data_IF_742713324601
#
_entry.id   IF_742713324601
#
_cell.length_a   1.000
_cell.length_b   1.000
_cell.length_c   1.000
_cell.angle_alpha   90.00
_cell.angle_beta   90.00
_cell.angle_gamma   90.00
#
_symmetry.space_group_name_H-M   'P 1'
#
loop_
_entity.id
_entity.type
_entity.pdbx_description
1 polymer ?
#
# COMPACT_ATOMS: atom_id res chain seq x y z
N UNK A 1 18.26 -3.48 -22.45
CA UNK A 1 17.33 -3.73 -21.68
C UNK A 1 15.81 -3.54 -22.10
N UNK A 2 14.71 -3.94 -22.69
CA UNK A 2 13.35 -3.77 -22.97
C UNK A 2 12.91 -4.33 -21.68
N UNK A 3 12.10 -3.27 -20.69
CA UNK A 3 11.59 -4.10 -20.06
C UNK A 3 9.88 -3.90 -19.86
N UNK A 4 8.73 -4.80 -19.71
CA UNK A 4 7.79 -5.00 -19.68
C UNK A 4 6.76 -4.64 -18.42
N UNK A 5 5.75 -3.93 -18.04
CA UNK A 5 5.26 -4.07 -16.74
C UNK A 5 3.86 -4.05 -17.02
N UNK A 6 3.34 -4.92 -16.77
CA UNK A 6 1.92 -5.14 -16.68
C UNK A 6 1.07 -5.18 -15.11
N UNK A 7 0.50 -3.57 -15.81
CA UNK A 7 -0.20 -3.08 -14.67
C UNK A 7 0.34 -1.43 -13.95
N UNK A 8 -0.28 -0.23 -14.61
CA UNK A 8 -0.18 0.93 -13.75
C UNK A 8 -0.41 1.66 -12.39
N UNK A 9 -0.68 0.59 -11.59
CA UNK A 9 -1.01 1.40 -10.07
C UNK A 9 0.37 1.91 -9.24
N UNK A 10 0.43 2.17 -8.51
CA UNK A 10 1.48 2.81 -7.90
C UNK A 10 2.86 1.93 -7.52
N UNK A 11 2.70 0.40 -7.12
CA UNK A 11 4.38 -0.23 -7.33
C UNK A 11 4.29 -0.36 -9.05
N UNK A 12 3.91 -0.46 -10.02
CA UNK A 12 3.66 -0.43 -11.47
C UNK A 12 4.89 0.94 -11.80
N UNK A 13 4.04 2.09 -11.42
CA UNK A 13 4.22 3.18 -12.23
C UNK A 13 5.62 3.68 -11.12
N UNK A 14 6.09 3.30 -9.92
CA UNK A 14 6.91 3.81 -9.15
C UNK A 14 8.71 2.52 -10.30
N UNK A 15 7.77 1.66 -10.33
CA UNK A 15 9.06 0.71 -11.23
C UNK A 15 9.74 1.23 -11.93
N UNK A 16 8.06 1.33 -12.96
CA UNK A 16 8.68 2.39 -14.38
C UNK A 16 9.80 3.20 -14.11
N UNK A 17 9.43 4.65 -13.28
CA UNK A 17 9.99 5.70 -12.83
C UNK A 17 11.21 5.25 -12.40
N UNK A 18 11.84 4.14 -11.77
CA UNK A 18 12.86 3.69 -10.99
C UNK A 18 13.60 3.31 -12.36
N UNK A 19 12.72 2.30 -13.32
CA UNK A 19 13.51 1.89 -14.26
C UNK A 19 14.47 2.94 -15.23
N UNK A 20 13.28 3.73 -15.94
CA UNK A 20 13.14 4.75 -16.80
C UNK A 20 14.76 5.88 -16.47
N UNK A 21 14.93 6.67 -14.96
CA UNK A 21 15.71 6.81 -14.28
C UNK A 21 17.03 6.08 -14.69
N UNK A 22 17.19 4.89 -14.21
CA UNK A 22 18.24 3.73 -14.03
C UNK A 22 18.59 3.59 -15.82
N UNK A 23 18.16 4.38 -17.13
CA UNK A 23 18.34 4.47 -18.48
C UNK A 23 17.58 2.94 -19.41
N UNK A 24 16.71 2.14 -18.68
CA UNK A 24 16.11 1.13 -19.37
C UNK A 24 15.22 1.67 -20.60
N UNK A 25 14.71 1.04 -21.06
CA UNK A 25 13.40 1.04 -22.11
C UNK A 25 12.43 0.67 -21.61
N UNK A 26 11.64 1.15 -20.90
CA UNK A 26 10.31 0.50 -20.37
C UNK A 26 8.83 0.63 -21.09
N UNK A 27 8.32 -0.14 -20.86
CA UNK A 27 6.89 0.00 -21.43
C UNK A 27 5.66 -0.87 -20.49
N UNK A 28 4.89 0.19 -20.06
CA UNK A 28 3.78 -0.33 -19.12
C UNK A 28 2.23 -0.45 -19.65
N UNK A 29 1.87 -1.69 -19.44
CA UNK A 29 0.45 -2.12 -20.19
C UNK A 29 -0.75 -2.40 -19.09
N UNK A 30 -2.18 -1.13 -19.08
CA UNK A 30 -2.60 -0.97 -17.95
C UNK A 30 -4.31 -1.39 -19.09
N UNK A 31 -5.39 -2.06 -17.79
CA UNK A 31 -6.29 -2.49 -18.88
C UNK A 31 -7.17 -1.25 -18.47
N UNK A 32 -7.32 -0.44 -17.62
CA UNK A 32 -8.10 0.63 -17.33
C UNK A 32 -8.21 1.68 -18.91
N UNK A 33 -9.31 2.28 -19.21
CA UNK A 33 -9.46 3.76 -20.03
C UNK A 33 -8.45 4.53 -20.17
N UNK A 34 -8.58 4.88 -19.15
CA UNK A 34 -7.67 6.38 -18.39
C UNK A 34 -6.69 5.87 -16.95
N UNK A 35 -5.80 6.22 -16.71
CA UNK A 35 -5.23 6.54 -15.46
C UNK A 35 -5.66 7.48 -14.15
N UNK A 36 -5.98 6.55 -13.10
CA UNK A 36 -6.80 6.98 -12.10
C UNK A 36 -7.28 6.10 -10.96
N UNK A 37 -7.28 6.20 -9.76
CA UNK A 37 -7.10 5.59 -8.71
C UNK A 37 -8.49 5.98 -8.29
N UNK A 38 -9.56 5.15 -7.58
CA UNK A 38 -10.14 4.85 -6.22
C UNK A 38 -9.70 5.10 -5.17
N UNK A 39 -10.08 6.45 -4.70
CA UNK A 39 -9.06 6.69 -3.61
C UNK A 39 -9.23 6.67 -2.39
N UNK A 40 -9.35 6.08 -1.08
CA UNK A 40 -8.64 5.89 0.15
C UNK A 40 -7.38 6.96 0.23
N UNK A 41 -6.98 7.44 1.55
CA UNK A 41 -5.73 7.46 2.18
C UNK A 41 -4.92 6.72 2.21
N UNK A 42 -3.10 6.51 1.89
CA UNK A 42 -2.30 6.01 1.89
C UNK A 42 -1.17 6.67 3.11
N UNK A 43 -0.48 5.90 3.59
CA UNK A 43 0.34 6.74 4.46
C UNK A 43 1.36 5.88 4.02
N UNK A 44 2.37 6.99 4.19
CA UNK A 44 3.87 6.67 3.33
C UNK A 44 4.92 7.25 4.77
N UNK A 45 5.60 5.79 5.02
CA UNK A 45 6.69 5.91 6.13
C UNK A 45 8.08 6.37 5.43
N UNK A 46 9.50 6.15 5.89
CA UNK A 46 10.07 6.87 5.52
C UNK A 46 11.53 5.98 4.87
N UNK A 47 10.88 4.55 4.81
CA UNK A 47 11.00 3.55 3.47
C UNK A 47 10.77 3.97 1.78
N UNK A 48 9.88 4.37 2.11
CA UNK A 48 9.35 4.58 0.89
C UNK A 48 9.52 6.37 0.26
N UNK A 49 9.33 6.77 0.87
CA UNK A 49 9.46 8.46 1.04
C UNK A 49 10.60 8.67 0.24
N UNK A 50 12.13 8.14 0.55
CA UNK A 50 13.08 8.23 0.43
C UNK A 50 13.32 7.91 -0.73
N UNK A 51 12.66 6.87 -1.55
CA UNK A 51 12.46 6.48 -3.11
C UNK A 51 11.50 7.68 -3.48
N UNK A 52 10.63 7.97 -3.29
CA UNK A 52 9.85 9.09 -3.72
C UNK A 52 10.74 10.49 -3.74
N UNK A 53 11.35 10.83 -2.80
CA UNK A 53 12.30 11.80 -3.20
C UNK A 53 13.64 11.81 -3.90
N UNK A 54 14.00 10.63 -4.28
CA UNK A 54 15.21 9.86 -5.08
C UNK A 54 14.43 10.23 -6.48
N UNK A 55 13.41 10.38 -7.20
CA UNK A 55 12.40 9.88 -8.02
C UNK A 55 12.29 11.68 -8.41
N UNK A 56 12.99 12.47 -7.38
CA UNK A 56 12.33 13.72 -7.55
C UNK A 56 10.82 14.55 -7.31
N UNK A 57 10.25 14.07 -6.21
CA UNK A 57 8.77 14.05 -5.70
C UNK A 57 8.59 14.50 -4.83
N UNK A 58 10.09 15.26 -4.11
CA UNK A 58 9.84 15.86 -2.58
C UNK A 58 8.60 17.00 -3.31
N UNK A 59 8.87 17.89 -3.53
CA UNK A 59 8.24 19.41 -3.38
C UNK A 59 6.88 19.42 -4.01
N UNK A 60 6.62 18.17 -5.23
CA UNK A 60 5.47 17.60 -5.34
C UNK A 60 4.62 17.37 -4.20
N UNK A 61 4.98 16.28 -3.50
CA UNK A 61 4.55 15.55 -2.38
C UNK A 61 4.06 16.39 -1.15
N UNK A 62 5.16 17.67 -0.74
CA UNK A 62 5.33 18.17 0.26
C UNK A 62 3.49 19.41 0.09
N UNK A 63 3.48 19.74 -1.51
CA UNK A 63 2.83 20.59 -1.65
C UNK A 63 1.13 19.54 -1.49
N UNK A 64 0.76 18.69 -1.49
CA UNK A 64 -0.65 17.85 -1.26
C UNK A 64 -0.43 16.81 -0.07
N UNK A 65 0.33 16.67 0.55
CA UNK A 65 0.18 15.74 1.72
C UNK A 65 0.07 16.26 2.81
N UNK A 66 -0.28 15.54 4.34
CA UNK A 66 -0.07 15.95 5.44
C UNK A 66 1.12 15.28 6.10
N UNK A 67 1.58 15.83 7.11
CA UNK A 67 2.50 15.03 8.05
C UNK A 67 2.18 15.47 9.27
N UNK A 68 2.03 14.22 9.67
CA UNK A 68 0.82 13.82 10.80
C UNK A 68 1.63 14.01 11.95
N UNK A 69 1.64 14.46 13.39
CA UNK A 69 2.80 14.86 14.62
C UNK A 69 2.78 13.51 15.37
N UNK A 70 1.65 12.52 15.34
CA UNK A 70 1.97 11.26 16.15
C UNK A 70 0.56 10.14 15.54
N UNK A 71 1.43 9.21 16.19
CA UNK A 71 -0.15 8.04 16.19
C UNK A 71 -0.25 8.03 17.73
N UNK A 72 -2.08 8.27 17.43
CA UNK A 72 -2.60 7.46 18.91
C UNK A 72 -3.40 6.61 18.99
N UNK A 73 -3.24 6.14 20.04
CA UNK A 73 -4.26 4.92 20.12
C UNK A 73 -4.81 4.90 20.61
N UNK A 74 -6.44 4.56 20.63
CA UNK A 74 -7.40 5.10 21.64
C UNK A 74 -8.37 4.15 22.13
N UNK A 75 -8.93 3.87 22.87
CA UNK A 75 -10.15 3.07 23.76
C UNK A 75 -11.20 3.39 22.81
N UNK A 76 -12.20 2.50 22.75
CA UNK A 76 -12.74 2.84 21.46
C UNK A 76 -14.09 3.68 22.41
N UNK A 77 -14.29 3.57 23.70
CA UNK A 77 -15.32 3.66 24.03
C UNK A 77 -15.28 5.41 24.66
N UNK A 78 -14.17 5.29 25.53
CA UNK A 78 -13.87 6.49 26.39
C UNK A 78 -13.08 7.80 25.51
N UNK A 79 -12.83 7.10 24.63
CA UNK A 79 -11.47 7.90 23.76
C UNK A 79 -9.94 8.90 24.46
N UNK A 80 -10.02 7.64 25.55
CA UNK A 80 -8.51 7.56 26.43
C UNK A 80 -7.32 7.36 25.33
N UNK A 81 -6.39 8.15 25.66
CA UNK A 81 -5.29 7.81 25.41
C UNK A 81 -4.33 6.69 25.67
N UNK A 82 -4.06 5.40 24.91
CA UNK A 82 -3.83 4.01 25.25
C UNK A 82 -2.05 4.22 25.34
N UNK A 83 -2.06 5.24 23.83
CA UNK A 83 -0.13 5.01 23.16
C UNK A 83 -0.50 6.10 22.49
N UNK A 84 1.33 6.48 22.15
CA UNK A 84 1.39 7.81 21.20
C UNK A 84 2.71 7.05 20.59
N UNK A 85 2.71 6.95 19.71
CA UNK A 85 4.06 6.98 18.70
C UNK A 85 4.32 8.67 18.00
N UNK A 86 5.30 9.27 18.52
CA UNK A 86 5.72 10.48 17.73
C UNK A 86 6.34 10.56 16.56
N UNK A 87 5.48 10.94 15.63
CA UNK A 87 5.71 11.11 14.51
C UNK A 87 6.58 12.43 13.86
N UNK A 88 6.53 13.44 12.98
CA UNK A 88 7.13 14.32 12.46
C UNK A 88 8.35 14.90 12.59
N UNK A 89 9.14 15.45 13.57
CA UNK A 89 10.51 15.94 13.45
C UNK A 89 11.85 14.65 13.51
N UNK A 90 10.84 13.83 14.85
CA UNK A 90 11.62 12.75 15.72
C UNK A 90 11.48 11.46 14.68
N UNK A 91 10.61 11.25 14.07
CA UNK A 91 10.61 9.96 12.73
C UNK A 91 11.45 10.69 11.03
N UNK A 92 11.18 11.89 11.47
CA UNK A 92 12.57 12.23 10.04
C UNK A 92 13.75 12.07 10.40
N UNK A 93 14.59 12.65 11.51
CA UNK A 93 15.72 12.52 12.32
C UNK A 93 15.65 10.89 12.77
N UNK A 94 15.20 10.06 13.21
CA UNK A 94 15.64 8.66 13.67
C UNK A 94 15.79 7.90 12.07
N UNK A 95 15.21 7.65 10.76
CA UNK A 95 14.68 7.02 9.82
C UNK A 95 15.36 7.81 8.38
N UNK A 96 15.47 9.07 8.29
CA UNK A 96 16.25 9.91 7.10
C UNK A 96 15.32 10.36 6.44
N UNK A 97 13.99 10.41 6.58
CA UNK A 97 12.75 10.87 5.80
C UNK A 97 11.35 10.60 6.86
N UNK A 98 10.51 12.18 6.45
CA UNK A 98 9.17 11.96 7.01
C UNK A 98 8.42 10.92 6.80
N UNK A 99 7.45 10.94 7.44
CA UNK A 99 6.09 10.78 7.24
C UNK A 99 4.65 11.35 6.60
N UNK A 100 3.96 10.72 5.56
CA UNK A 100 2.82 11.59 5.37
C UNK A 100 1.94 10.89 5.43
N UNK A 101 0.85 11.31 4.92
CA UNK A 101 -0.54 10.87 4.70
C UNK A 101 -0.42 11.40 3.68
N UNK A 102 -1.27 10.68 2.38
CA UNK A 102 -1.37 11.41 1.02
C UNK A 102 -2.80 10.16 0.49
N UNK A 103 -3.87 11.03 -0.92
CA UNK A 103 -4.32 10.65 -0.74
C UNK A 103 -4.16 9.77 -2.00
N UNK A 104 -4.55 8.58 -1.94
CA UNK A 104 -3.91 7.41 -3.24
C UNK A 104 -4.20 8.20 -4.71
N UNK A 105 -5.11 8.71 -5.05
CA UNK A 105 -4.87 9.13 -6.38
C UNK A 105 -4.32 10.33 -6.86
N UNK A 106 -4.11 11.35 -6.02
CA UNK A 106 -2.77 12.52 -5.66
C UNK A 106 -1.38 11.46 -5.94
N UNK A 107 -1.51 10.62 -5.14
CA UNK A 107 0.49 10.06 -5.18
C UNK A 107 0.59 9.17 -6.56
N UNK A 108 -0.76 8.83 -6.92
CA UNK A 108 -0.98 7.79 -8.16
C UNK A 108 -0.29 9.17 -9.72
N UNK A 109 -1.40 9.99 -9.33
CA UNK A 109 -1.36 11.36 -10.63
C UNK A 109 -0.04 11.71 -10.20
N UNK A 110 1.07 11.95 -9.03
CA UNK A 110 2.63 12.21 -9.05
C UNK A 110 3.06 11.40 -9.90
N UNK A 111 3.14 10.14 -9.47
CA UNK A 111 4.00 9.16 -9.84
C UNK A 111 3.76 8.90 -11.93
N UNK A 112 2.34 8.90 -12.27
CA UNK A 112 2.06 8.90 -13.78
C UNK A 112 2.85 10.20 -14.53
N UNK A 113 2.57 11.45 -13.72
CA UNK A 113 3.33 12.62 -14.45
C UNK A 113 5.11 12.46 -14.11
N UNK A 114 5.70 12.11 -13.52
CA UNK A 114 7.25 11.51 -13.22
C UNK A 114 7.41 10.62 -14.56
N UNK A 115 6.48 9.84 -14.67
CA UNK A 115 6.62 8.65 -15.83
C UNK A 115 6.30 9.33 -17.13
N UNK A 116 5.91 10.34 -17.09
CA UNK A 116 5.44 10.67 -19.04
C UNK A 116 6.50 11.71 -18.67
N UNK A 117 7.25 12.62 -17.76
CA UNK A 117 8.13 13.17 -18.04
C UNK A 117 9.49 12.37 -18.74
N UNK A 118 9.49 11.46 -18.42
CA UNK A 118 10.97 10.31 -18.49
C UNK A 118 10.93 9.75 -19.92
N UNK A 119 9.55 9.18 -20.13
CA UNK A 119 8.95 8.67 -21.41
C UNK A 119 7.66 9.05 -21.70
N UNK A 120 7.13 9.98 -22.41
CA UNK A 120 6.14 10.28 -22.85
C UNK A 120 5.38 8.81 -23.13
N UNK A 121 5.56 8.23 -24.47
CA UNK A 121 5.14 7.12 -24.51
C UNK A 121 5.13 5.77 -23.93
N UNK A 122 5.08 5.93 -22.39
CA UNK A 122 5.89 5.07 -21.59
C UNK A 122 4.70 3.75 -21.16
N UNK A 123 3.76 4.35 -21.17
CA UNK A 123 2.48 4.17 -20.38
C UNK A 123 1.16 3.79 -21.77
N UNK A 124 0.82 2.31 -22.29
CA UNK A 124 -0.37 1.77 -22.74
C UNK A 124 -1.77 1.18 -22.12
N UNK A 125 -2.61 2.52 -22.44
CA UNK A 125 -3.58 2.10 -21.84
C UNK A 125 -4.73 0.75 -22.63
N UNK A 126 -5.97 0.41 -22.32
CA UNK A 126 -6.59 -0.89 -22.77
C UNK A 126 -6.08 -1.87 -23.09
N UNK A 127 -5.25 -2.04 -22.29
CA UNK A 127 -3.68 -3.24 -22.74
C UNK A 127 -4.24 -4.08 -21.29
N UNK A 128 -5.17 -4.52 -21.13
CA UNK A 128 -4.91 -6.26 -20.13
C UNK A 128 -4.54 -7.10 -20.50
N UNK A 129 -2.99 -7.51 -19.76
CA UNK A 129 -2.50 -8.31 -19.66
C UNK A 129 -3.51 -9.73 -19.33
N UNK A 130 -2.96 -10.60 -20.56
CA UNK A 130 -3.67 -12.10 -20.04
C UNK A 130 -2.86 -13.14 -19.74
N UNK A 131 -1.11 -13.12 -19.93
CA UNK A 131 -0.19 -14.29 -19.74
C UNK A 131 0.57 -13.70 -20.57
N UNK A 132 1.72 -14.61 -20.51
CA UNK A 132 2.91 -14.57 -20.82
C UNK A 132 3.92 -15.77 -21.34
N UNK A 133 4.67 -15.82 -22.40
CA UNK A 133 5.58 -16.85 -22.69
C UNK A 133 6.67 -16.07 -22.41
N UNK A 134 7.60 -17.15 -22.35
CA UNK A 134 8.85 -17.08 -22.00
C UNK A 134 10.05 -17.75 -22.59
N UNK A 135 11.16 -17.52 -23.58
CA UNK A 135 12.08 -18.45 -24.05
C UNK A 135 13.56 -17.45 -23.47
N UNK A 136 14.45 -18.39 -24.09
CA UNK A 136 16.17 -18.31 -24.00
C UNK A 136 16.21 -16.95 -24.58
N UNK A 137 15.62 -16.34 -25.45
CA UNK A 137 15.87 -14.86 -25.82
C UNK A 137 14.81 -13.79 -25.54
N UNK A 138 13.66 -14.13 -24.80
CA UNK A 138 12.99 -12.93 -24.56
C UNK A 138 11.85 -13.56 -23.74
N UNK A 139 10.58 -12.28 -22.82
CA UNK A 139 9.45 -12.73 -22.56
C UNK A 139 8.15 -11.96 -23.72
N UNK A 140 7.73 -12.77 -23.95
CA UNK A 140 5.85 -12.49 -25.00
C UNK A 140 4.57 -11.87 -23.91
N UNK A 141 4.86 -10.83 -23.51
CA UNK A 141 3.35 -10.26 -22.82
C UNK A 141 2.09 -10.31 -23.86
N UNK A 142 1.38 -11.30 -23.39
CA UNK A 142 -0.19 -11.72 -24.50
C UNK A 142 -1.21 -10.39 -23.53
N UNK A 143 -1.82 -9.92 -24.61
CA UNK A 143 -2.62 -8.99 -24.44
C UNK A 143 -4.15 -9.07 -24.78
N UNK A 144 -5.21 -8.30 -24.22
CA UNK A 144 -6.29 -8.39 -24.76
C UNK A 144 -6.92 -7.75 -25.77
N UNK A 145 -6.96 -8.10 -27.14
CA UNK A 145 -7.85 -6.95 -28.14
C UNK A 145 -6.77 -6.21 -28.91
N UNK A 146 -5.37 -7.07 -29.07
CA UNK A 146 -4.12 -6.33 -29.25
C UNK A 146 -2.95 -7.42 -29.79
N UNK A 147 -2.20 -6.26 -30.52
CA UNK A 147 -0.97 -7.22 -30.62
C UNK A 147 0.11 -7.72 -29.26
N UNK A 148 0.91 -9.00 -29.05
CA UNK A 148 1.70 -9.03 -27.92
C UNK A 148 2.78 -7.97 -28.14
N UNK A 149 3.27 -7.88 -27.02
CA UNK A 149 4.35 -6.85 -26.46
C UNK A 149 5.43 -8.29 -26.15
N UNK A 150 6.63 -8.11 -26.85
CA UNK A 150 8.07 -8.78 -26.74
C UNK A 150 9.29 -8.02 -25.54
N UNK A 151 9.50 -8.28 -25.11
CA UNK A 151 11.12 -7.57 -24.12
C UNK A 151 11.69 -8.73 -23.43
N UNK A 152 12.78 -8.07 -23.03
CA UNK A 152 13.96 -8.77 -22.06
C UNK A 152 13.56 -9.28 -20.91
N UNK A 153 12.63 -8.39 -20.03
CA UNK A 153 12.27 -8.70 -18.49
C UNK A 153 10.60 -8.48 -18.42
N UNK A 154 9.49 -9.14 -17.85
CA UNK A 154 8.39 -8.97 -17.79
C UNK A 154 8.15 -8.58 -15.74
N UNK A 155 7.74 -7.52 -15.69
CA UNK A 155 7.08 -7.40 -14.40
C UNK A 155 5.58 -7.40 -14.33
N UNK A 156 5.45 -8.48 -13.27
CA UNK A 156 4.14 -8.02 -12.43
C UNK A 156 3.30 -7.21 -11.76
N UNK A 157 3.06 -6.40 -12.21
CA UNK A 157 2.66 -5.25 -11.33
C UNK A 157 1.16 -5.34 -11.03
N UNK A 158 0.27 -6.04 -11.92
CA UNK A 158 -1.41 -6.32 -11.72
C UNK A 158 -2.07 -6.84 -10.82
N UNK A 159 -1.15 -6.06 -9.30
CA UNK A 159 -2.31 -6.55 -8.29
C UNK A 159 -2.97 -7.51 -7.78
N UNK A 160 -3.36 -7.73 -6.51
CA UNK A 160 -4.34 -9.12 -5.80
C UNK A 160 -4.69 -9.61 -6.67
N UNK A 161 -5.39 -9.39 -8.14
CA UNK A 161 -5.87 -10.54 -8.50
C UNK A 161 -5.13 -10.72 -10.17
N UNK A 162 -3.80 -10.90 -10.29
CA UNK A 162 -2.68 -10.64 -11.24
C UNK A 162 -2.74 -12.27 -11.66
N UNK A 163 -2.92 -12.06 -12.90
CA UNK A 163 -2.79 -13.17 -14.09
C UNK A 163 -1.00 -13.65 -14.10
N UNK A 164 -0.22 -12.53 -14.39
CA UNK A 164 1.16 -13.05 -14.17
C UNK A 164 1.74 -13.89 -12.89
N UNK A 165 1.03 -13.86 -11.88
CA UNK A 165 1.22 -13.93 -10.67
C UNK A 165 0.89 -15.52 -10.73
N UNK A 166 -0.39 -16.10 -11.31
CA UNK A 166 -0.92 -17.27 -11.63
C UNK A 166 0.05 -18.32 -12.54
N UNK A 167 1.02 -17.60 -13.30
CA UNK A 167 1.50 -18.26 -14.25
C UNK A 167 3.22 -18.26 -13.40
N UNK A 168 3.57 -16.95 -12.74
CA UNK A 168 4.93 -17.39 -11.86
C UNK A 168 4.70 -18.52 -10.94
N UNK A 169 3.48 -18.04 -10.11
CA UNK A 169 3.82 -19.35 -8.41
C UNK A 169 2.33 -20.32 -8.85
N UNK A 170 1.60 -20.22 -9.56
CA UNK A 170 0.39 -20.86 -9.31
C UNK A 170 -1.13 -20.00 -8.64
N UNK A 171 -2.27 -20.70 -9.13
CA UNK A 171 -3.22 -20.51 -8.24
C UNK A 171 -3.33 -20.43 -6.99
N UNK A 172 -2.73 -19.91 -5.84
CA UNK A 172 -2.85 -19.56 -4.76
C UNK A 172 -4.26 -18.77 -4.27
N UNK A 173 -5.10 -19.87 -3.27
CA UNK A 173 -6.34 -19.24 -3.23
C UNK A 173 -6.07 -18.17 -2.02
N UNK A 174 -7.13 -17.20 -2.26
CA UNK A 174 -6.93 -15.82 -1.01
C UNK A 174 -7.96 -16.68 0.42
N UNK A 175 -7.29 -16.38 1.24
CA UNK A 175 -8.12 -16.95 2.60
C UNK A 175 -9.01 -15.74 3.46
N UNK A 176 -9.71 -15.69 3.41
CA UNK A 176 -10.58 -14.43 4.31
C UNK A 176 -10.03 -14.67 5.87
N UNK A 177 -10.13 -13.41 6.01
CA UNK A 177 -9.40 -13.19 7.32
C UNK A 177 -10.43 -13.39 8.25
N UNK A 178 -11.55 -13.23 7.84
CA UNK A 178 -12.67 -12.79 8.69
C UNK A 178 -13.11 -11.59 9.13
N UNK A 179 -12.29 -10.63 8.45
CA UNK A 179 -12.98 -9.28 8.47
C UNK A 179 -13.16 -8.35 7.00
N UNK A 180 -14.22 -7.48 7.88
CA UNK A 180 -14.51 -6.58 6.48
C UNK A 180 -13.73 -5.00 6.65
N UNK A 181 -13.67 -4.10 5.87
CA UNK A 181 -13.08 -3.30 5.87
C UNK A 181 -14.12 -2.46 5.49
N UNK A 182 -14.49 -1.30 6.16
CA UNK A 182 -15.13 0.17 5.92
C UNK A 182 -14.29 1.18 5.16
N UNK A 183 -14.66 2.05 4.70
CA UNK A 183 -13.78 3.33 3.61
C UNK A 183 -14.85 4.01 3.76
N UNK A 184 -14.51 5.47 4.02
CA UNK A 184 -14.85 6.55 3.33
C UNK A 184 -14.23 7.97 3.60
N UNK A 185 -14.51 8.89 2.48
CA UNK A 185 -13.44 10.05 2.38
C UNK A 185 -14.66 11.03 2.49
N UNK A 186 -14.51 11.97 4.01
CA UNK A 186 -14.99 12.97 4.76
C UNK A 186 -14.62 14.32 4.03
N UNK A 187 -15.37 15.37 3.35
CA UNK A 187 -14.86 16.89 3.16
C UNK A 187 -15.33 17.47 5.16
N UNK A 188 -13.82 18.01 5.08
CA UNK A 188 -13.55 18.42 6.23
C UNK A 188 -14.51 19.63 6.72
N UNK A 189 -15.22 20.00 5.75
CA UNK A 189 -16.36 21.22 6.47
C UNK A 189 -17.84 20.41 6.58
N UNK A 190 -17.28 19.21 6.72
CA UNK A 190 -18.82 18.30 7.37
C UNK A 190 -18.57 18.34 9.02
N UNK A 191 -17.05 18.71 9.40
CA UNK A 191 -17.23 18.12 10.54
C UNK A 191 -16.73 19.56 11.82
N UNK A 192 -16.74 19.37 13.14
CA UNK A 192 -17.04 20.56 13.63
C UNK A 192 -15.07 21.09 13.49
N UNK A 193 -15.00 22.27 14.08
CA UNK A 193 -14.21 22.76 13.57
C UNK A 193 -13.37 22.24 14.75
N UNK A 194 -11.43 22.10 14.88
CA UNK A 194 -10.89 21.68 15.78
C UNK A 194 -10.97 20.39 16.38
N UNK A 195 -11.96 19.54 14.78
CA UNK A 195 -12.17 17.84 15.14
C UNK A 195 -11.75 17.01 15.62
N UNK A 196 -9.97 17.07 15.02
CA UNK A 196 -8.70 16.40 15.68
C UNK A 196 -8.08 17.18 14.75
N UNK A 197 -6.51 16.93 16.03
CA UNK A 197 -4.88 17.29 15.20
C UNK A 197 -4.40 16.45 13.98
N UNK A 198 -3.68 17.32 13.25
CA UNK A 198 -3.43 16.06 12.17
C UNK A 198 -2.29 14.75 12.55
N UNK A 199 -2.92 13.99 13.10
CA UNK A 199 -2.27 12.35 13.85
C UNK A 199 -3.01 11.82 12.65
N UNK A 200 -2.83 10.34 13.21
CA UNK A 200 -3.41 9.34 12.97
C UNK A 200 -4.16 8.76 14.11
N UNK A 201 -5.17 8.59 14.52
CA UNK A 201 -6.37 8.22 15.23
C UNK A 201 -6.39 6.86 15.02
N UNK A 202 -6.00 5.58 16.20
CA UNK A 202 -6.69 4.26 16.01
C UNK A 202 -7.52 3.92 16.99
N UNK A 203 -8.67 3.64 17.22
CA UNK A 203 -9.75 3.26 17.74
C UNK A 203 -9.73 2.10 17.89
N UNK A 204 -9.04 1.81 19.26
CA UNK A 204 -9.09 -0.21 19.35
C UNK A 204 -10.08 -0.15 21.02
N UNK A 205 -10.71 -1.56 19.84
CA UNK A 205 -12.18 -2.01 21.20
C UNK A 205 -12.46 -3.04 20.58
N UNK A 206 -13.36 -4.22 21.15
CA UNK A 206 -13.60 -5.64 20.56
C UNK A 206 -13.79 -5.81 19.38
N UNK A 207 -13.66 -6.22 18.71
CA UNK A 207 -14.17 -7.14 17.43
C UNK A 207 -13.75 -6.69 16.27
N UNK A 208 -13.13 -5.01 16.64
CA UNK A 208 -13.10 -4.00 15.47
C UNK A 208 -11.68 -3.00 15.81
N UNK A 209 -11.70 -1.94 15.11
CA UNK A 209 -10.96 -0.77 15.18
C UNK A 209 -11.41 0.24 13.85
N UNK A 210 -10.86 1.41 14.36
CA UNK A 210 -10.98 2.36 13.37
C UNK A 210 -9.92 3.39 13.42
N UNK A 211 -9.77 4.01 12.35
CA UNK A 211 -8.19 4.58 11.79
C UNK A 211 -8.91 5.64 11.16
N UNK A 212 -8.58 7.09 11.59
CA UNK A 212 -8.79 8.30 10.79
C UNK A 212 -7.69 9.26 10.80
N UNK A 213 -7.25 10.06 9.99
CA UNK A 213 -6.44 10.78 9.36
C UNK A 213 -6.70 11.73 8.11
N UNK A 214 -6.13 13.08 8.40
CA UNK A 214 -6.54 14.01 7.46
C UNK A 214 -5.08 13.70 6.68
N UNK A 215 -6.44 13.93 5.11
CA UNK A 215 -5.28 14.19 3.53
C UNK A 215 -5.76 15.67 3.18
N UNK A 216 -4.85 15.81 1.95
CA UNK A 216 -4.68 17.34 0.95
C UNK A 216 -4.71 18.17 1.79
N UNK A 217 -3.86 18.35 2.76
CA UNK A 217 -3.09 19.41 3.65
C UNK A 217 -4.70 19.89 4.94
N UNK A 218 -5.45 18.86 5.15
CA UNK A 218 -6.46 18.65 5.78
C UNK A 218 -7.57 19.13 5.42
N UNK A 219 -8.16 19.05 4.40
CA UNK A 219 -9.19 19.15 3.58
C UNK A 219 -10.28 18.18 3.66
N UNK A 220 -9.59 16.86 3.78
CA UNK A 220 -10.27 15.69 4.05
C UNK A 220 -9.76 14.83 5.27
N UNK A 221 -10.95 14.44 5.43
CA UNK A 221 -10.55 13.23 6.47
C UNK A 221 -10.54 11.67 6.14
N UNK A 222 -9.54 11.06 5.55
CA UNK A 222 -9.98 9.33 5.45
C UNK A 222 -10.28 8.68 7.33
N UNK A 223 -11.83 8.21 6.61
CA UNK A 223 -12.29 7.00 7.70
C UNK A 223 -12.06 5.81 7.32
N UNK A 224 -11.56 5.03 8.12
CA UNK A 224 -10.99 3.55 7.53
C UNK A 224 -12.29 2.74 8.93
N UNK A 225 -12.46 1.73 9.13
CA UNK A 225 -13.64 0.62 10.08
C UNK A 225 -13.22 -0.89 10.04
N UNK A 226 -12.53 -1.31 10.59
CA UNK A 226 -12.00 -2.54 10.51
C UNK A 226 -13.35 -3.60 11.44
N UNK A 227 -13.96 -4.71 10.83
CA UNK A 227 -15.02 -5.29 11.69
C UNK A 227 -14.96 -6.55 11.33
N UNK A 228 -14.98 -7.38 12.52
CA UNK A 228 -15.12 -8.99 12.29
C UNK A 228 -16.24 -9.34 11.54
N UNK A 229 -16.33 -10.32 10.99
CA UNK A 229 -17.70 -10.75 10.22
C UNK A 229 -17.15 -12.18 10.20
N UNK A 230 -18.16 -12.99 10.01
CA UNK A 230 -18.07 -14.53 9.98
C UNK A 230 -18.21 -14.90 8.69
N UNK A 231 -18.65 -14.55 7.21
CA UNK A 231 -19.19 -14.58 6.30
C UNK A 231 -18.24 -13.14 5.52
N UNK A 232 -17.34 -14.01 4.41
CA UNK A 232 -17.25 -12.81 3.45
C UNK A 232 -18.32 -12.21 1.95
N UNK A 233 -18.49 -10.64 2.61
CA UNK A 233 -18.98 -10.37 1.01
C UNK A 233 -18.73 -9.94 0.28
N UNK A 234 -18.25 -10.68 -1.12
CA UNK A 234 -17.59 -10.92 -2.43
C UNK A 234 -16.24 -10.20 -2.14
N UNK A 235 -15.10 -10.16 -3.07
CA UNK A 235 -13.98 -9.72 -3.29
C UNK A 235 -14.25 -8.45 -4.21
N UNK A 236 -14.88 -7.61 -3.63
CA UNK A 236 -15.04 -6.21 -4.98
C UNK A 236 -14.52 -5.00 -3.60
N UNK A 237 -14.01 -4.47 -4.67
CA UNK A 237 -13.47 -2.94 -3.70
C UNK A 237 -14.60 -1.91 -4.13
N UNK A 238 -15.30 -1.56 -4.64
CA UNK A 238 -16.75 -1.00 -4.79
C UNK A 238 -17.71 -1.25 -4.56
N UNK A 239 -18.02 -1.76 -3.63
CA UNK A 239 -19.63 -2.61 -3.08
C UNK A 239 -20.23 -1.84 -2.33
N UNK A 240 -21.09 -1.28 -2.58
CA UNK A 240 -21.29 -0.08 -1.84
C UNK A 240 -22.26 -0.93 -0.95
N UNK A 241 -22.16 -0.29 0.57
CA UNK A 241 -23.51 -0.77 1.79
C UNK A 241 -24.31 -0.06 2.41
N UNK A 242 -25.30 -0.26 2.78
CA UNK A 242 -26.41 0.83 3.65
C UNK A 242 -24.97 1.68 4.94
N UNK A 243 -25.19 3.16 5.05
CA UNK A 243 -24.99 3.81 6.08
C UNK A 243 -25.07 3.38 7.53
N UNK A 244 -26.44 3.01 7.66
CA UNK A 244 -27.20 2.20 8.44
C UNK A 244 -26.35 0.97 9.25
N UNK A 245 -25.73 0.41 8.31
CA UNK A 245 -24.93 -1.13 8.79
C UNK A 245 -22.97 -0.36 9.05
N UNK A 246 -23.12 0.37 8.79
CA UNK A 246 -21.22 1.06 9.13
C UNK A 246 -22.02 1.87 10.77
N UNK A 247 -23.41 2.20 10.90
CA UNK A 247 -23.60 2.75 12.00
C UNK A 247 -23.44 1.80 12.98
N UNK A 248 -24.33 0.79 12.66
CA UNK A 248 -24.80 -0.09 13.68
C UNK A 248 -23.38 -0.72 13.92
N UNK A 249 -22.40 -1.10 12.73
CA UNK A 249 -20.95 -1.58 13.12
C UNK A 249 -20.29 -1.09 14.65
N UNK A 250 -20.55 0.75 14.54
CA UNK A 250 -19.88 1.43 15.57
C UNK A 250 -20.73 1.93 16.62
N UNK A 251 -21.90 1.44 16.49
CA UNK A 251 -23.24 1.92 17.59
C UNK A 251 -22.14 1.88 19.12
N UNK A 252 -22.55 2.78 20.17
CA UNK A 252 -21.69 2.67 21.66
C UNK A 252 -20.12 3.21 21.28
N UNK A 253 -19.65 3.17 20.22
CA UNK A 253 -18.83 3.79 20.37
C UNK A 253 -18.32 5.62 20.68
N UNK A 254 -16.88 5.90 20.92
CA UNK A 254 -17.10 7.14 21.28
C UNK A 254 -17.45 8.62 19.69
N UNK A 255 -18.02 9.18 20.64
CA UNK A 255 -18.52 10.55 20.09
C UNK A 255 -17.86 11.14 19.11
N UNK A 256 -16.10 11.06 18.55
CA UNK A 256 -15.53 11.39 17.78
C UNK A 256 -15.52 10.27 16.35
N UNK A 257 -15.84 9.21 16.78
CA UNK A 257 -15.88 8.32 16.06
C UNK A 257 -17.43 8.66 15.25
N UNK A 258 -18.84 8.47 16.17
CA UNK A 258 -19.94 8.92 15.48
C UNK A 258 -20.20 9.83 15.09
N UNK A 259 -19.62 11.02 15.31
CA UNK A 259 -19.24 12.37 14.08
C UNK A 259 -19.00 12.04 12.94
N UNK A 260 -17.48 11.70 13.28
CA UNK A 260 -16.85 11.35 11.40
C UNK A 260 -17.68 10.49 10.71
N UNK A 261 -18.64 9.50 11.79
CA UNK A 261 -19.82 8.31 10.50
C UNK A 261 -21.00 9.02 10.28
N UNK A 262 -21.43 10.05 11.15
CA UNK A 262 -22.67 10.71 10.67
C UNK A 262 -22.67 11.89 9.63
N UNK A 263 -20.79 12.66 9.24
CA UNK A 263 -20.25 13.30 8.28
C UNK A 263 -20.09 12.48 7.31
N UNK A 264 -20.28 11.56 6.58
CA UNK A 264 -20.06 10.09 5.96
C UNK A 264 -21.25 11.02 4.90
N UNK A 265 -20.59 10.95 3.58
CA UNK A 265 -21.85 11.09 2.31
C UNK A 265 -22.72 8.80 2.59
N UNK A 266 -24.04 9.50 2.72
CA UNK A 266 -24.83 8.06 2.77
C UNK A 266 -24.38 6.73 1.47
N UNK A 267 -24.47 7.36 0.06
CA UNK A 267 -24.51 7.12 -0.92
C UNK A 267 -22.50 6.72 -1.18
N UNK A 268 -21.59 7.03 -0.17
CA UNK A 268 -20.39 6.99 -0.46
C UNK A 268 -19.73 5.72 0.86
N UNK A 269 -20.40 5.25 1.18
CA UNK A 269 -19.92 4.21 1.67
C UNK A 269 -19.66 2.52 1.89
N UNK A 270 -18.44 2.37 1.07
CA UNK A 270 -17.98 1.30 0.62
C UNK A 270 -17.79 0.65 1.77
N UNK A 271 -17.53 -1.02 1.38
CA UNK A 271 -16.80 -2.08 2.22
C UNK A 271 -16.28 -3.09 1.38
N UNK A 272 -15.83 -3.90 2.02
CA UNK A 272 -14.73 -5.07 1.36
C UNK A 272 -14.13 -5.91 2.31
N UNK A 273 -13.70 -7.39 1.90
CA UNK A 273 -13.55 -8.34 2.71
C UNK A 273 -12.26 -8.39 2.81
N UNK A 274 -11.60 -8.55 3.50
CA UNK A 274 -9.88 -8.46 3.87
C UNK A 274 -9.70 -9.82 3.53
N UNK A 275 -9.23 -10.00 2.35
CA UNK A 275 -7.74 -11.42 2.24
C UNK A 275 -6.53 -11.48 2.42
N UNK A 276 -6.12 -12.28 2.34
CA UNK A 276 -4.68 -13.04 2.82
C UNK A 276 -4.42 -13.62 1.73
N UNK A 277 -3.32 -13.85 1.76
CA UNK A 277 -2.38 -14.86 0.85
C UNK A 277 -1.11 -15.54 1.83
N UNK A 278 -0.74 -16.66 1.60
CA UNK A 278 0.51 -17.31 2.25
C UNK A 278 1.46 -16.90 0.94
N UNK A 279 2.34 -16.02 2.16
CA UNK A 279 3.83 -15.91 1.19
C UNK A 279 4.58 -16.77 0.44
N UNK A 280 4.50 -16.08 -0.63
CA UNK A 280 5.58 -16.99 -1.76
C UNK A 280 7.34 -17.55 -1.15
N UNK A 281 7.53 -18.65 -1.64
CA UNK A 281 8.77 -18.73 -1.42
C UNK A 281 9.48 -18.58 -2.47
N UNK A 282 9.00 -18.14 -3.51
CA UNK A 282 9.93 -17.68 -4.99
C UNK A 282 8.32 -17.17 -5.96
N UNK A 283 9.08 -15.95 -6.45
CA UNK A 283 7.57 -14.91 -7.17
C UNK A 283 8.86 -14.74 -8.76
N UNK A 284 9.87 -15.19 -8.60
CA UNK A 284 10.34 -15.33 -10.23
C UNK A 284 10.91 -16.14 -10.95
N UNK A 285 10.47 -16.42 -12.66
CA UNK A 285 11.37 -16.99 -13.28
C UNK A 285 12.80 -16.54 -13.91
N UNK A 286 12.76 -16.90 -15.53
CA UNK A 286 14.16 -16.37 -15.66
C UNK A 286 13.85 -15.24 -16.38
N UNK A 287 12.61 -14.60 -16.90
CA UNK A 287 12.76 -13.61 -17.63
C UNK A 287 11.51 -13.09 -16.49
N UNK A 288 10.41 -13.04 -15.99
CA UNK A 288 9.16 -12.32 -15.44
C UNK A 288 10.06 -12.83 -13.61
N UNK A 289 9.04 -11.16 -13.10
CA UNK A 289 8.75 -10.99 -11.61
C UNK A 289 7.73 -10.42 -11.23
N UNK A 290 7.61 -10.28 -9.99
CA UNK A 290 6.38 -9.88 -9.65
C UNK A 290 6.79 -8.99 -8.60
N UNK A 291 5.38 -7.87 -8.50
CA UNK A 291 5.97 -6.30 -7.67
C UNK A 291 4.62 -6.32 -6.77
N UNK A 292 4.72 -5.87 -5.61
CA UNK A 292 3.65 -5.25 -4.93
C UNK A 292 2.70 -6.32 -4.42
N UNK A 293 1.36 -6.43 -4.93
CA UNK A 293 0.33 -6.81 -4.32
C UNK A 293 0.73 -7.85 -5.15
N UNK A 294 0.46 -7.96 -6.65
CA UNK A 294 0.91 -8.99 -7.18
C UNK A 294 1.71 -10.58 -6.68
N UNK A 295 2.79 -10.25 -6.04
CA UNK A 295 3.67 -10.57 -5.03
C UNK A 295 3.67 -10.93 -3.47
N UNK A 296 2.78 -9.69 -3.09
CA UNK A 296 2.76 -10.10 -1.17
C UNK A 296 1.77 -9.11 -1.11
N UNK A 297 0.63 -9.94 -1.37
CA UNK A 297 -0.61 -8.93 -0.72
C UNK A 297 -0.53 -8.60 0.74
N UNK A 298 -0.90 -7.55 1.60
CA UNK A 298 -1.26 -7.48 3.19
C UNK A 298 -2.30 -6.90 3.44
N UNK A 299 -2.21 -7.03 4.68
CA UNK A 299 -3.45 -6.35 5.79
C UNK A 299 -3.37 -5.20 5.77
N UNK A 300 -4.14 -4.12 5.84
CA UNK A 300 -3.96 -2.81 6.05
C UNK A 300 -3.69 -2.15 7.57
N UNK A 301 -3.24 -3.47 8.25
CA UNK A 301 -3.15 -3.02 10.19
C UNK A 301 -1.63 -2.58 10.13
N UNK A 302 -0.83 -1.91 9.28
CA UNK A 302 0.76 -1.46 9.10
C UNK A 302 0.86 -0.08 8.57
N UNK A 303 -0.25 -0.08 7.33
CA UNK A 303 -0.11 0.78 6.27
C UNK A 303 1.17 0.59 5.67
N UNK A 304 1.44 -0.79 5.47
CA UNK A 304 3.21 -0.80 4.63
C UNK A 304 2.51 -1.68 3.20
N UNK A 305 1.54 -1.26 3.08
CA UNK A 305 1.21 -2.49 1.57
C UNK A 305 1.68 -1.38 0.03
N UNK A 306 1.50 -0.31 0.00
CA UNK A 306 1.78 0.59 -0.74
C UNK A 306 3.61 1.39 -0.41
N UNK A 307 4.12 0.92 0.57
CA UNK A 307 5.55 1.38 0.78
C UNK A 307 6.05 0.26 0.58
N UNK A 308 5.80 -1.16 0.85
CA UNK A 308 6.47 -2.15 0.07
C UNK A 308 6.93 -2.61 -1.63
N UNK A 309 6.05 -2.08 -2.27
CA UNK A 309 5.55 -1.91 -3.74
C UNK A 309 6.68 -0.72 -3.91
N UNK A 310 6.60 0.14 -3.32
CA UNK A 310 7.48 1.42 -3.72
C UNK A 310 9.32 1.01 -3.53
N UNK A 311 9.46 -0.19 -2.32
CA UNK A 311 10.76 -0.44 -1.89
C UNK A 311 11.03 -1.66 -2.65
N UNK A 312 10.00 -2.37 -3.73
CA UNK A 312 9.90 -3.54 -4.50
C UNK A 312 10.64 -2.68 -5.62
N UNK A 313 10.07 -1.99 -6.12
CA UNK A 313 10.73 -0.98 -7.58
C UNK A 313 11.89 -0.35 -7.81
N UNK A 314 12.32 -0.08 -6.16
CA UNK A 314 13.93 0.69 -6.19
C UNK A 314 14.83 -0.62 -6.07
N UNK A 315 14.68 -1.19 -5.26
CA UNK A 315 15.55 -2.33 -5.33
C UNK A 315 15.31 -3.34 -6.60
N UNK A 316 14.23 -3.59 -7.07
CA UNK A 316 14.41 -4.31 -8.21
C UNK A 316 14.82 -3.37 -9.46
N UNK A 317 14.85 -2.06 -10.01
CA UNK A 317 15.63 -1.50 -10.63
C UNK A 317 16.90 -1.28 -10.58
N UNK A 318 17.69 -1.39 -8.91
CA UNK A 318 18.99 -1.67 -9.33
C UNK A 318 19.72 -2.88 -8.90
N UNK A 319 18.69 -4.38 -9.21
CA UNK A 319 18.85 -5.47 -9.22
C UNK A 319 19.31 -5.24 -10.77
N UNK A 320 18.55 -4.98 -11.73
CA UNK A 320 18.66 -5.04 -13.40
C UNK A 320 19.52 -3.76 -13.53
N UNK A 321 20.82 -4.08 -13.43
CA UNK A 321 21.77 -2.90 -13.13
C UNK A 321 21.90 -3.16 -15.43
N UNK A 322 21.96 -3.63 -16.43
CA UNK A 322 22.10 -4.04 -17.35
C UNK A 322 23.01 -4.60 -17.54
N UNK A 323 23.96 -5.36 -16.27
CA UNK A 323 25.67 -5.82 -16.49
C UNK A 323 25.09 -7.18 -16.41
N UNK A 324 24.58 -7.52 -15.40
CA UNK A 324 23.95 -8.84 -14.68
C UNK A 324 22.56 -9.71 -15.19
N UNK A 325 23.23 -11.03 -15.61
CA UNK A 325 22.32 -11.69 -16.80
C UNK A 325 20.54 -11.57 -16.25
N UNK A 326 19.92 -11.67 -16.66
CA UNK A 326 18.51 -11.51 -16.32
C UNK A 326 17.87 -12.09 -15.26
N UNK A 327 17.91 -13.48 -15.27
CA UNK A 327 17.60 -14.48 -14.54
C UNK A 327 18.84 -14.10 -12.84
N UNK A 328 19.89 -13.97 -13.22
CA UNK A 328 20.51 -13.73 -11.50
C UNK A 328 19.85 -12.27 -11.13
N UNK A 329 19.62 -11.47 -11.99
CA UNK A 329 19.03 -10.10 -11.37
C UNK A 329 18.07 -10.27 -10.89
N UNK A 330 17.07 -11.39 -11.02
CA UNK A 330 15.34 -11.02 -11.31
C UNK A 330 15.56 -12.45 -9.46
N UNK A 331 16.33 -12.87 -9.32
CA UNK A 331 16.76 -13.79 -8.60
C UNK A 331 17.31 -13.44 -7.17
N UNK A 332 18.53 -11.85 -7.30
CA UNK A 332 18.95 -11.43 -6.28
C UNK A 332 17.56 -10.61 -5.81
N UNK A 333 16.95 -9.79 -7.02
CA UNK A 333 15.74 -8.85 -6.59
C UNK A 333 15.00 -10.12 -5.53
N UNK A 334 14.64 -11.19 -5.83
CA UNK A 334 13.17 -11.73 -4.83
C UNK A 334 14.39 -12.19 -3.26
N UNK A 335 15.79 -12.38 -3.44
CA UNK A 335 16.52 -13.11 -2.22
C UNK A 335 16.15 -11.88 -1.35
N UNK A 336 16.43 -10.14 -1.92
CA UNK A 336 16.86 -9.17 -1.03
C UNK A 336 14.99 -8.94 -0.73
N UNK A 337 13.87 -9.44 -1.28
CA UNK A 337 12.71 -8.91 -0.55
C UNK A 337 11.82 -10.06 0.04
N UNK A 338 11.91 -11.12 -0.46
CA UNK A 338 11.05 -12.58 0.26
C UNK A 338 10.79 -12.22 1.54
N UNK A 339 12.42 -12.04 2.39
CA UNK A 339 12.40 -12.28 3.72
C UNK A 339 11.38 -10.77 4.64
N UNK A 340 11.56 -10.00 4.06
CA UNK A 340 11.36 -8.45 4.64
C UNK A 340 10.42 -8.34 4.36
N UNK A 341 9.53 -8.88 3.03
CA UNK A 341 8.17 -8.74 2.56
C UNK A 341 7.68 -9.56 3.55
N UNK A 342 7.49 -11.09 3.72
CA UNK A 342 6.70 -11.99 4.76
C UNK A 342 7.04 -11.06 5.95
N UNK A 343 7.79 -10.92 6.55
CA UNK A 343 7.99 -9.74 7.90
C UNK A 343 6.87 -9.48 7.98
N UNK A 344 6.64 -8.02 6.85
CA UNK A 344 5.64 -7.28 6.71
C UNK A 344 4.39 -8.03 7.08
N UNK A 345 3.89 -9.18 6.47
CA UNK A 345 3.02 -9.39 6.27
C UNK A 345 2.37 -9.85 7.47
N UNK A 346 3.46 -11.25 7.76
CA UNK A 346 2.76 -11.44 9.03
C UNK A 346 2.48 -10.61 10.61
N UNK A 347 3.63 -9.19 10.72
CA UNK A 347 3.35 -8.52 11.86
C UNK A 347 2.31 -7.60 11.49
N UNK A 348 2.02 -7.36 10.50
CA UNK A 348 0.63 -6.84 10.16
C UNK A 348 -0.94 -7.35 10.05
N UNK A 349 -1.02 -8.90 10.13
CA UNK A 349 -1.51 -9.65 10.48
C UNK A 349 -1.52 -9.85 12.25
N UNK A 350 -0.71 -10.11 12.68
CA UNK A 350 -0.60 -9.69 14.62
C UNK A 350 -1.04 -8.83 14.92
N UNK A 351 -1.12 -7.44 14.11
CA UNK A 351 -1.29 -6.15 14.59
C UNK A 351 -2.86 -6.35 15.15
N UNK A 352 -3.84 -7.10 14.41
CA UNK A 352 -5.46 -7.26 14.71
C UNK A 352 -5.88 -7.73 15.70
N UNK A 353 -5.11 -8.76 16.46
CA UNK A 353 -5.29 -9.02 18.11
C UNK A 353 -4.69 -7.90 19.16
N UNK A 354 -3.90 -6.99 18.71
CA UNK A 354 -3.53 -5.80 19.47
C UNK A 354 -4.61 -5.09 19.47
N UNK A 355 -5.23 -4.51 18.24
CA UNK A 355 -5.78 -2.95 18.24
C UNK A 355 -7.46 -3.98 18.81
N UNK A 356 -7.57 -5.52 19.15
CA UNK A 356 -8.99 -5.46 19.21
C UNK A 356 -9.19 -6.73 20.66
N UNK A 357 -8.20 -5.83 21.74
CA UNK A 357 -7.95 -6.51 23.04
C UNK A 357 -9.53 -5.94 24.20
N UNK A 358 -9.84 -6.39 24.67
CA UNK A 358 -10.66 -6.47 25.52
C UNK A 358 -10.12 -5.36 26.94
N UNK A 359 -9.46 -5.44 27.27
CA UNK A 359 -8.58 -5.41 28.54
C UNK A 359 -8.16 -4.58 28.12
N UNK A 360 -8.20 -2.86 28.79
CA UNK A 360 -7.27 -1.53 28.37
C UNK A 360 -6.18 -1.83 29.34
N UNK A 361 -6.07 -2.19 30.29
CA UNK A 361 -4.62 -2.21 31.02
C UNK A 361 -3.90 -3.57 30.28
N UNK A 362 -4.25 -4.45 29.74
CA UNK A 362 -3.91 -5.48 28.91
C UNK A 362 -2.63 -4.92 27.73
N UNK A 363 -3.93 -3.88 27.07
CA UNK A 363 -3.43 -2.97 25.79
C UNK A 363 -2.16 -2.32 25.54
N UNK A 364 -2.23 -1.58 26.88
CA UNK A 364 -1.39 -0.56 27.06
C UNK A 364 -0.24 -1.17 27.62
N UNK A 365 0.19 -2.43 28.47
CA UNK A 365 1.08 -3.33 28.63
C UNK A 365 1.73 -3.83 27.42
N UNK A 366 0.71 -4.40 26.70
CA UNK A 366 0.92 -4.93 25.01
C UNK A 366 2.02 -3.82 24.02
N UNK A 367 1.38 -2.33 24.34
CA UNK A 367 1.84 -1.31 23.43
C UNK A 367 3.40 -0.86 23.94
N UNK A 368 3.57 -1.12 25.59
CA UNK A 368 4.85 -0.72 25.94
C UNK A 368 5.59 -1.99 25.67
N UNK A 369 5.19 -3.02 25.59
CA UNK A 369 6.39 -4.13 25.85
C UNK A 369 6.65 -4.05 24.76
N UNK A 370 5.76 -4.59 23.54
CA UNK A 370 6.53 -4.15 21.96
C UNK A 370 7.38 -3.37 21.74
N UNK A 371 7.13 -1.82 21.86
CA UNK A 371 7.43 -0.45 21.70
C UNK A 371 8.05 -0.28 20.65
N UNK A 372 6.44 0.05 19.95
CA UNK A 372 6.49 0.13 18.24
C UNK A 372 7.19 1.06 17.94
N UNK A 373 7.44 2.18 18.54
CA UNK A 373 8.13 3.14 18.21
C UNK A 373 9.56 2.76 17.64
N UNK A 374 9.92 2.00 18.30
CA UNK A 374 11.23 1.78 18.17
C UNK A 374 11.93 0.10 17.73
N UNK A 375 10.85 -0.61 17.54
CA UNK A 375 10.78 -1.43 17.13
C UNK A 375 10.31 -1.61 15.82
N UNK A 376 9.80 -0.31 14.91
CA UNK A 376 9.48 -0.23 14.11
C UNK A 376 10.50 0.85 13.43
N UNK A 377 11.58 1.60 14.26
CA UNK A 377 11.91 2.34 13.68
C UNK A 377 13.56 2.09 13.30
N UNK A 378 14.19 0.72 13.93
CA UNK A 378 14.56 0.11 13.80
C UNK A 378 14.96 -0.98 12.66
N UNK A 379 13.93 -1.41 11.84
CA UNK A 379 13.63 -2.26 11.38
C UNK A 379 12.74 -1.61 9.64
N UNK A 380 11.77 -1.00 10.02
CA UNK A 380 10.92 -0.92 8.94
C UNK A 380 11.30 0.42 8.31
N UNK A 381 11.06 1.19 9.25
CA UNK A 381 11.08 2.25 8.98
C UNK A 381 12.17 2.81 8.39
N UNK A 382 13.37 2.65 8.90
CA UNK A 382 14.90 3.24 8.68
C UNK A 382 15.61 2.19 7.53
N UNK A 383 14.82 1.30 7.06
CA UNK A 383 15.46 0.61 5.88
C UNK A 383 14.91 1.88 4.94
N UNK A 384 16.21 1.48 3.72
CA UNK A 384 17.01 2.21 2.85
C UNK A 384 16.98 1.46 1.22
N UNK A 385 15.81 1.73 0.41
CA UNK A 385 15.60 0.73 -0.42
C UNK A 385 16.99 0.99 -1.56
N UNK A 386 17.18 1.85 -1.64
CA UNK A 386 18.38 2.67 -2.41
C UNK A 386 19.82 2.65 -2.33
N UNK A 387 20.42 2.06 -0.97
CA UNK A 387 21.49 1.96 -0.16
C UNK A 387 21.82 0.38 0.67
N UNK A 388 20.49 -0.47 1.06
CA UNK A 388 20.88 -1.77 0.95
C UNK A 388 21.61 -2.45 0.45
N UNK A 389 22.72 -3.20 0.81
CA UNK A 389 23.53 -4.04 0.58
C UNK A 389 22.93 -5.35 -0.38
N UNK A 390 23.00 -5.60 -1.74
CA UNK A 390 22.43 -6.23 -2.11
C UNK A 390 22.79 -7.50 -2.48
N UNK A 391 22.51 -8.65 -2.14
CA UNK A 391 22.89 -10.02 -1.91
C UNK A 391 22.06 -10.97 -3.02
#
# INVERSE_FOLDING_TARGET
MKVLIAGAGIGGLTAAACLLKAGRQVRVYEQAPSLGEIGAGVQLSANAVKVLYDLGLRDALEAVAVRPHAFHFRRFDTGERLHEIPLADTHEQANGAPYYHIHRADLHALLARRVFELDPYCIRLNARAEGYAEDAQGVTLMLSGGPSASGDVLIGADGIKSRVRRQVIGDTPAIYTGDVAWRAVIPASRLPAGYMDKVVTIWCGPKRHAVAYFLRRGEVLNFGGCVERAQAGGESWTLRRPWEELKADFAGWHGDIQTAIDAIDRDSCYQWALFNREPAANWSTARATLLGDAAHPTLPYMAQGVAMAIEDAAVLARCLDGATPVAQALGRYQRNRIARTTRIVMESTGMRSLYRMEDAEEMRRSFHERNLARSRGEWLYSYDPLRVPLQ
#
